data_IF_419785731864
#
_entry.id   IF_419785731864
#
_cell.length_a   1.000
_cell.length_b   1.000
_cell.length_c   1.000
_cell.angle_alpha   90.00
_cell.angle_beta   90.00
_cell.angle_gamma   90.00
#
_symmetry.space_group_name_H-M   'P 1'
#
loop_
_entity.id
_entity.type
_entity.pdbx_description
1 polymer ?
#
# COMPACT_ATOMS: atom_id res chain seq x y z
N UNK A 1 -16.15 -4.68 -10.93
CA UNK A 1 -16.24 -4.16 -9.24
C UNK A 1 -14.93 -4.39 -8.87
N UNK A 2 -14.77 -3.00 -8.26
CA UNK A 2 -13.61 -2.83 -7.56
C UNK A 2 -13.38 -3.79 -6.04
N UNK A 3 -12.17 -3.98 -5.95
CA UNK A 3 -12.01 -4.62 -4.68
C UNK A 3 -12.03 -3.85 -3.30
N UNK A 4 -11.66 -3.84 -2.57
CA UNK A 4 -11.53 -2.93 -1.18
C UNK A 4 -9.88 -2.70 -1.01
N UNK A 5 -9.52 -3.59 -1.69
CA UNK A 5 -8.04 -2.97 -1.35
C UNK A 5 -7.30 -2.36 -2.88
N UNK A 6 -8.02 -2.53 -3.98
CA UNK A 6 -7.90 -1.24 -4.72
C UNK A 6 -8.50 0.01 -4.69
N UNK A 7 -9.62 0.03 -3.52
CA UNK A 7 -9.94 1.41 -3.53
C UNK A 7 -9.14 2.47 -2.44
N UNK A 8 -8.01 1.19 -1.29
CA UNK A 8 -7.66 2.16 -0.64
C UNK A 8 -6.85 2.59 -1.10
N UNK A 9 -5.72 1.63 -2.13
CA UNK A 9 -4.71 2.01 -2.99
C UNK A 9 -4.83 3.43 -3.79
N UNK A 10 -6.28 3.46 -4.50
CA UNK A 10 -6.45 4.56 -5.54
C UNK A 10 -6.86 5.91 -4.58
N UNK A 11 -7.11 5.73 -2.61
CA UNK A 11 -6.72 6.28 -2.54
C UNK A 11 -6.28 7.21 -1.50
N UNK A 12 -4.80 6.38 -1.17
CA UNK A 12 -3.27 6.65 -0.54
C UNK A 12 -3.46 7.49 -2.20
N UNK A 13 -3.34 6.76 -3.35
CA UNK A 13 -2.66 7.60 -4.20
C UNK A 13 -2.94 8.77 -4.85
N UNK A 14 -4.32 9.32 -4.83
CA UNK A 14 -4.71 10.49 -4.91
C UNK A 14 -3.72 11.04 -3.72
N UNK A 15 -3.67 10.69 -2.89
CA UNK A 15 -3.44 11.46 -1.69
C UNK A 15 -2.39 12.29 -1.56
N UNK A 16 -1.15 10.90 -2.11
CA UNK A 16 0.24 11.40 -2.19
C UNK A 16 0.24 12.52 -3.23
N UNK A 17 -0.43 12.26 -4.33
CA UNK A 17 -0.60 12.92 -4.96
C UNK A 17 -1.09 14.32 -4.78
N UNK A 18 -1.79 14.89 -3.98
CA UNK A 18 -2.62 15.77 -3.78
C UNK A 18 -0.98 16.61 -2.80
N UNK A 19 0.05 15.71 -2.13
CA UNK A 19 1.06 16.35 -1.51
C UNK A 19 2.05 16.40 -2.28
N UNK A 20 2.11 16.53 -3.44
CA UNK A 20 2.90 17.23 -4.50
C UNK A 20 3.85 15.66 -4.91
N UNK A 21 3.88 14.62 -4.60
CA UNK A 21 4.51 13.32 -5.02
C UNK A 21 4.22 12.57 -6.65
N UNK A 22 4.79 12.55 -7.52
CA UNK A 22 4.59 11.26 -8.62
C UNK A 22 4.27 9.88 -8.00
N UNK A 23 3.15 9.40 -8.40
CA UNK A 23 2.76 7.79 -7.74
C UNK A 23 2.93 6.88 -8.38
N UNK A 24 3.56 5.87 -8.36
CA UNK A 24 3.52 4.60 -9.19
C UNK A 24 3.02 3.13 -8.33
N UNK A 25 1.52 2.54 -8.48
CA UNK A 25 0.91 1.61 -8.07
C UNK A 25 1.75 0.21 -8.55
N UNK A 26 2.14 -0.39 -7.51
CA UNK A 26 2.46 -1.89 -8.26
C UNK A 26 1.28 -2.65 -8.80
N UNK A 27 1.57 -3.59 -9.68
CA UNK A 27 0.88 -4.06 -10.96
C UNK A 27 1.15 -5.63 -10.65
N UNK A 28 0.13 -6.43 -10.69
CA UNK A 28 -0.20 -7.81 -11.05
C UNK A 28 0.32 -8.26 -12.28
N UNK A 29 1.48 -9.29 -11.76
CA UNK A 29 2.05 -9.60 -13.35
C UNK A 29 1.33 -11.22 -13.78
N UNK A 30 1.35 -11.19 -14.86
CA UNK A 30 0.49 -12.42 -15.61
C UNK A 30 1.43 -13.23 -16.15
N UNK A 31 1.77 -14.37 -15.53
CA UNK A 31 2.66 -15.48 -16.86
C UNK A 31 2.12 -16.66 -16.94
N UNK A 32 2.49 -16.94 -18.28
CA UNK A 32 1.81 -18.50 -19.05
C UNK A 32 2.67 -19.56 -18.57
N UNK A 33 2.09 -20.58 -17.48
CA UNK A 33 2.69 -21.86 -17.73
C UNK A 33 1.34 -22.82 -18.24
N UNK A 34 2.03 -23.82 -19.08
CA UNK A 34 1.96 -24.58 -20.25
C UNK A 34 0.30 -24.59 -20.75
N UNK A 35 0.12 -23.13 -21.22
CA UNK A 35 -0.65 -22.35 -21.43
C UNK A 35 -1.95 -21.83 -20.90
N UNK A 36 -1.74 -21.50 -19.44
CA UNK A 36 -2.31 -21.49 -18.68
C UNK A 36 -2.37 -20.15 -18.15
N UNK A 37 -3.01 -18.84 -17.65
CA UNK A 37 -2.37 -17.93 -17.45
C UNK A 37 -2.75 -17.76 -15.90
N UNK A 38 -1.34 -17.37 -15.12
CA UNK A 38 -1.11 -17.44 -13.55
C UNK A 38 -0.82 -15.77 -13.18
N UNK A 39 -2.08 -15.12 -12.76
CA UNK A 39 -2.08 -14.17 -11.92
C UNK A 39 -0.76 -13.95 -10.43
N UNK A 40 0.61 -13.11 -10.15
CA UNK A 40 1.17 -13.15 -9.77
C UNK A 40 0.86 -11.98 -8.92
N UNK A 41 0.51 -11.34 -7.69
CA UNK A 41 0.96 -10.49 -6.91
C UNK A 41 2.53 -9.81 -6.88
N UNK A 42 2.59 -8.55 -7.73
CA UNK A 42 3.75 -7.95 -7.54
C UNK A 42 3.41 -6.26 -6.31
N UNK A 43 4.32 -6.64 -5.53
CA UNK A 43 4.61 -5.78 -4.90
C UNK A 43 6.44 -5.09 -4.70
N UNK A 44 6.35 -3.85 -4.70
CA UNK A 44 7.37 -3.18 -4.88
C UNK A 44 8.13 -3.97 -3.43
N UNK A 45 9.52 -4.74 -3.70
CA UNK A 45 10.30 -5.59 -2.80
C UNK A 45 9.53 -6.19 -2.24
N UNK A 46 8.50 -6.74 -2.32
CA UNK A 46 7.56 -7.82 -1.87
C UNK A 46 6.44 -6.99 -0.44
N UNK A 47 6.72 -5.80 -0.05
CA UNK A 47 6.13 -5.05 1.04
C UNK A 47 5.25 -3.46 0.49
N UNK A 48 5.82 -3.16 -0.52
CA UNK A 48 4.70 -1.66 -0.75
C UNK A 48 3.87 -1.61 -1.91
N UNK A 49 2.90 -0.91 -2.06
CA UNK A 49 2.26 -1.01 -3.16
C UNK A 49 2.22 0.17 -3.94
N UNK A 50 2.88 1.20 -3.39
CA UNK A 50 2.69 2.43 -3.64
C UNK A 50 4.54 3.10 -3.78
N UNK A 51 5.27 3.42 -5.03
CA UNK A 51 6.35 4.36 -4.96
C UNK A 51 6.05 5.75 -5.16
N UNK A 52 6.17 6.88 -4.44
CA UNK A 52 5.99 8.36 -4.47
C UNK A 52 7.20 8.98 -4.21
N UNK A 53 7.74 9.72 -5.31
CA UNK A 53 8.74 10.56 -5.79
C UNK A 53 8.25 12.04 -5.95
N UNK A 54 9.35 12.69 -5.49
CA UNK A 54 9.74 13.88 -5.61
C UNK A 54 10.87 14.88 -5.42
N UNK A 55 11.13 15.65 -5.93
CA UNK A 55 12.11 16.46 -6.26
C UNK A 55 13.31 16.40 -5.17
N UNK A 56 12.26 16.40 -3.40
CA UNK A 56 13.16 16.71 -2.36
C UNK A 56 13.08 15.10 -1.56
N UNK A 57 12.47 14.22 -2.09
CA UNK A 57 11.98 13.17 -1.24
C UNK A 57 11.27 11.69 -1.95
N UNK A 58 10.83 10.73 -1.14
CA UNK A 58 10.16 9.44 -1.71
C UNK A 58 9.87 9.04 -0.46
N UNK A 59 8.75 8.09 -0.65
CA UNK A 59 8.09 7.97 -0.01
C UNK A 59 8.03 6.72 -0.77
N UNK A 60 7.33 5.22 0.47
CA UNK A 60 7.23 3.72 -0.03
C UNK A 60 6.10 3.53 0.84
N UNK A 61 4.92 3.36 0.66
CA UNK A 61 3.68 3.09 0.97
C UNK A 61 3.19 1.42 0.71
N UNK A 62 2.56 0.96 2.25
CA UNK A 62 2.13 -0.55 1.85
C UNK A 62 1.11 0.35 2.77
N UNK A 63 -0.09 -0.12 2.02
CA UNK A 63 -1.86 0.36 1.97
C UNK A 63 -2.72 -0.92 2.44
N UNK A 64 -3.42 -0.83 3.34
CA UNK A 64 -4.01 -1.69 4.12
C UNK A 64 -5.64 -1.19 4.08
N UNK A 65 -6.52 -1.62 4.07
CA UNK A 65 -8.15 -1.81 4.13
C UNK A 65 -8.60 -2.73 5.48
N UNK A 66 -8.97 -1.83 6.26
CA UNK A 66 -8.95 -2.58 7.69
C UNK A 66 -10.83 -2.66 7.68
N UNK A 67 -11.24 -4.06 8.27
CA UNK A 67 -13.03 -4.47 8.33
C UNK A 67 -12.50 -4.18 10.03
N UNK A 68 -13.94 -3.63 10.45
CA UNK A 68 -14.14 -3.88 12.05
C UNK A 68 -13.54 -5.06 12.27
N UNK A 69 -12.33 -5.48 13.54
CA UNK A 69 -11.77 -7.16 14.10
C UNK A 69 -10.99 -7.83 13.78
N UNK A 70 -10.57 -7.19 12.55
CA UNK A 70 -9.45 -7.86 12.02
C UNK A 70 -7.85 -7.04 11.31
N UNK A 71 -7.86 -6.21 12.16
CA UNK A 71 -6.66 -5.66 12.25
C UNK A 71 -5.00 -6.20 12.22
N UNK A 72 -5.23 -6.74 13.87
CA UNK A 72 -3.86 -6.84 14.19
C UNK A 72 -2.58 -7.93 13.54
N UNK A 73 -3.00 -8.52 13.29
CA UNK A 73 -2.46 -9.88 12.36
C UNK A 73 -2.03 -9.33 11.07
N UNK A 74 -2.79 -9.24 10.46
CA UNK A 74 -2.44 -8.19 8.98
C UNK A 74 -1.34 -7.04 9.33
N UNK A 75 -1.81 -6.86 10.59
CA UNK A 75 -1.12 -4.81 10.14
C UNK A 75 0.68 -5.56 10.88
N UNK A 76 0.97 -6.45 11.74
CA UNK A 76 1.84 -7.04 12.02
C UNK A 76 2.57 -7.73 11.41
N UNK A 77 1.83 -8.47 10.34
CA UNK A 77 2.33 -8.92 9.38
C UNK A 77 3.37 -8.12 8.12
N UNK A 78 2.63 -7.12 7.91
CA UNK A 78 2.97 -5.74 6.87
C UNK A 78 4.06 -4.96 7.68
N UNK A 79 3.69 -4.70 8.74
CA UNK A 79 5.30 -4.08 9.18
C UNK A 79 6.11 -5.08 9.41
N UNK A 80 6.51 -6.15 9.63
CA UNK A 80 7.89 -6.73 10.10
C UNK A 80 7.78 -6.98 8.06
N UNK A 81 7.49 -7.31 7.20
CA UNK A 81 7.58 -7.18 5.25
C UNK A 81 7.94 -5.72 5.27
N UNK A 82 7.30 -4.43 5.80
CA UNK A 82 8.20 -3.19 5.75
C UNK A 82 9.07 -3.22 6.87
N UNK A 83 9.84 -3.93 7.34
CA UNK A 83 10.86 -3.37 7.90
C UNK A 83 12.01 -4.14 7.26
N UNK A 84 12.29 -4.85 6.68
CA UNK A 84 13.24 -6.19 6.35
C UNK A 84 13.31 -5.46 4.72
N UNK A 85 12.57 -4.29 4.26
CA UNK A 85 13.28 -3.58 3.41
C UNK A 85 14.35 -2.52 3.54
N UNK A 86 15.15 -2.00 3.10
CA UNK A 86 16.52 -1.31 3.61
C UNK A 86 16.04 0.20 2.60
N UNK A 87 15.25 1.11 3.12
CA UNK A 87 15.53 2.65 2.88
C UNK A 87 15.33 3.58 3.51
N UNK A 88 15.65 5.05 2.66
CA UNK A 88 15.95 5.91 3.88
C UNK A 88 14.71 6.22 4.99
N UNK A 89 15.64 6.59 5.98
CA UNK A 89 15.02 7.10 7.24
C UNK A 89 13.49 7.68 6.93
N UNK A 90 12.44 7.69 7.53
CA UNK A 90 11.06 8.23 7.05
C UNK A 90 10.21 8.24 5.90
N UNK A 91 10.89 7.37 5.32
CA UNK A 91 10.19 7.11 3.78
C UNK A 91 9.16 5.80 3.71
N UNK A 92 9.45 5.37 4.58
CA UNK A 92 8.80 4.25 4.56
C UNK A 92 6.74 4.04 5.31
N UNK A 93 6.22 4.13 4.58
CA UNK A 93 4.57 4.64 5.30
C UNK A 93 3.70 3.48 5.55
N UNK A 94 2.68 3.41 6.37
CA UNK A 94 1.67 2.28 6.55
C UNK A 94 0.41 3.46 6.53
N UNK A 95 -0.79 3.24 5.43
CA UNK A 95 -1.54 3.79 5.40
C UNK A 95 -2.44 2.39 5.45
N UNK A 96 -3.38 2.86 6.59
CA UNK A 96 -4.77 1.98 7.02
C UNK A 96 -6.02 2.77 7.07
N UNK A 97 -6.63 2.52 5.93
CA UNK A 97 -7.88 2.76 5.75
C UNK A 97 -8.60 2.28 6.03
N UNK A 98 -9.67 2.67 7.00
CA UNK A 98 -11.05 2.18 7.61
C UNK A 98 -12.26 3.05 7.42
N UNK A 99 -13.50 2.23 7.20
CA UNK A 99 -14.46 3.06 7.62
C UNK A 99 -14.87 3.35 8.93
N UNK A 100 -15.25 4.69 9.19
CA UNK A 100 -16.31 4.78 10.50
C UNK A 100 -17.49 4.95 10.11
N UNK A 101 -18.49 5.18 11.84
CA UNK A 101 -19.39 4.54 11.87
C UNK A 101 -20.54 5.33 11.24
N UNK A 102 -19.82 6.24 10.49
CA UNK A 102 -20.90 7.67 9.67
C UNK A 102 -20.68 6.68 8.12
N UNK A 103 -19.97 5.83 7.98
CA UNK A 103 -19.53 4.96 6.66
C UNK A 103 -18.28 6.57 5.54
N UNK A 104 -17.99 6.92 6.47
CA UNK A 104 -16.47 7.93 5.78
C UNK A 104 -15.43 6.85 5.69
N UNK A 105 -14.92 7.08 4.82
CA UNK A 105 -13.23 6.42 4.90
C UNK A 105 -12.34 7.47 5.72
N UNK A 106 -11.63 6.63 6.62
CA UNK A 106 -10.31 7.39 7.98
C UNK A 106 -9.04 6.85 7.22
N UNK A 107 -8.04 7.77 7.14
CA UNK A 107 -7.02 7.29 7.12
C UNK A 107 -5.79 7.48 8.21
N UNK A 108 -5.26 6.57 8.92
CA UNK A 108 -4.16 6.46 10.04
C UNK A 108 -3.28 6.03 9.49
N UNK A 109 -1.49 7.14 8.89
CA UNK A 109 -0.67 7.03 8.48
C UNK A 109 0.53 6.81 9.25
N UNK A 110 1.15 5.64 9.26
CA UNK A 110 2.50 5.02 10.49
C UNK A 110 3.16 5.27 9.52
N UNK A 111 4.51 6.03 10.04
CA UNK A 111 6.28 5.90 9.44
C UNK A 111 6.59 4.49 10.45
N UNK A 112 7.72 4.27 9.31
CA UNK A 112 8.25 2.74 9.91
C UNK A 112 9.58 3.32 9.93
N UNK A 113 10.51 2.48 10.96
CA UNK A 113 11.71 2.85 10.37
C UNK A 113 12.45 1.94 9.36
#
# INVERSE_FOLDING_TARGET
MKSKGTDAENRSKALMESRGYQVEKARSKVIWIRGRPISLPYDFFGAFDLICIKEDGMKLIQVKSSGIGRADAHLAEARRKMAAVRAPEGSKLLHIWQKNGKGRWELTEEAEA
#
